data_IF_399044597396
#
_entry.id   IF_399044597396
#
_cell.length_a   1.000
_cell.length_b   1.000
_cell.length_c   1.000
_cell.angle_alpha   90.00
_cell.angle_beta   90.00
_cell.angle_gamma   90.00
#
_symmetry.space_group_name_H-M   'P 1'
#
loop_
_entity.id
_entity.type
_entity.pdbx_description
1 polymer ?
#
# COMPACT_ATOMS: atom_id res chain seq x y z
N UNK A 1 -4.58 -15.91 -12.56
CA UNK A 1 -3.66 -15.32 -12.78
C UNK A 1 -3.76 -14.96 -10.96
N UNK A 2 -2.41 -14.71 -10.74
CA UNK A 2 -2.21 -14.31 -9.33
C UNK A 2 -2.60 -12.75 -9.01
N UNK A 3 -3.25 -11.76 -10.29
CA UNK A 3 -2.56 -10.48 -10.28
C UNK A 3 -4.38 -10.35 -9.73
N UNK A 4 -4.68 -10.02 -8.63
CA UNK A 4 -5.75 -10.19 -8.34
C UNK A 4 -6.04 -8.97 -6.90
N UNK A 5 -6.52 -8.16 -7.29
CA UNK A 5 -7.11 -7.64 -5.75
C UNK A 5 -7.84 -7.57 -4.95
N UNK A 6 -7.64 -7.27 -3.62
CA UNK A 6 -8.53 -7.77 -2.39
C UNK A 6 -8.58 -6.89 -1.69
N UNK A 7 -9.40 -6.68 -0.40
CA UNK A 7 -9.45 -6.07 0.53
C UNK A 7 -9.88 -6.73 1.85
N UNK A 8 -9.52 -5.99 3.35
CA UNK A 8 -9.87 -6.71 4.17
C UNK A 8 -11.13 -6.11 5.65
N UNK A 9 -12.22 -5.96 5.94
CA UNK A 9 -12.78 -7.04 5.62
C UNK A 9 -12.97 -7.26 3.96
N UNK A 10 -13.81 -8.37 3.79
CA UNK A 10 -14.30 -8.43 2.68
C UNK A 10 -15.08 -7.99 2.28
N UNK A 11 -15.44 -7.04 0.66
CA UNK A 11 -16.54 -6.44 0.43
C UNK A 11 -18.06 -7.41 0.75
N UNK A 12 -17.65 -8.71 0.67
CA UNK A 12 -19.38 -8.89 1.06
C UNK A 12 -19.56 -9.09 2.77
N UNK A 13 -18.50 -8.70 3.59
CA UNK A 13 -19.14 -8.77 4.80
C UNK A 13 -19.20 -7.12 4.97
N UNK A 14 -18.26 -6.21 4.36
CA UNK A 14 -18.78 -4.64 4.29
C UNK A 14 -20.34 -4.29 3.89
N UNK A 15 -20.40 -4.75 2.58
CA UNK A 15 -22.14 -4.55 1.84
C UNK A 15 -22.77 -5.12 2.93
N UNK A 16 -22.97 -5.70 3.94
CA UNK A 16 -24.10 -5.79 5.19
C UNK A 16 -23.69 -5.71 6.42
N UNK A 17 -22.70 -4.78 6.47
CA UNK A 17 -22.61 -4.13 7.84
C UNK A 17 -23.89 -2.59 7.56
N UNK A 18 -23.81 -2.14 9.09
CA UNK A 18 -24.85 -1.22 9.18
C UNK A 18 -23.53 0.24 8.79
N UNK A 19 -24.23 1.63 8.95
CA UNK A 19 -23.61 2.76 8.80
C UNK A 19 -22.67 2.90 10.09
N UNK A 20 -23.34 2.89 11.24
CA UNK A 20 -22.57 2.84 12.18
C UNK A 20 -21.36 1.63 12.48
N UNK A 21 -21.40 0.88 11.54
CA UNK A 21 -20.63 -0.81 11.86
C UNK A 21 -19.52 -0.01 10.37
N UNK A 22 -19.68 0.85 9.45
CA UNK A 22 -18.86 1.16 8.10
C UNK A 22 -18.23 2.44 8.80
N UNK A 23 -18.58 3.07 9.81
CA UNK A 23 -17.97 4.58 10.07
C UNK A 23 -16.94 4.10 10.97
N UNK A 24 -16.58 3.14 11.18
CA UNK A 24 -15.07 2.54 12.38
C UNK A 24 -14.81 1.05 11.71
N UNK A 25 -13.96 1.15 10.41
CA UNK A 25 -13.73 -0.42 10.15
C UNK A 25 -12.38 -0.31 10.93
N UNK A 26 -11.87 -1.44 11.98
CA UNK A 26 -10.73 -1.51 12.50
C UNK A 26 -9.96 -2.54 11.38
N UNK A 27 -8.64 -2.02 11.37
CA UNK A 27 -7.57 -3.01 10.70
C UNK A 27 -8.08 -3.48 8.87
N UNK A 28 -8.59 -2.02 8.55
CA UNK A 28 -8.67 -1.91 7.63
C UNK A 28 -7.81 -2.45 6.39
N UNK A 29 -7.54 -3.05 5.64
CA UNK A 29 -6.51 -3.37 4.42
C UNK A 29 -7.09 -3.67 2.82
N UNK A 30 -5.86 -3.24 1.60
CA UNK A 30 -6.32 -3.02 0.49
C UNK A 30 -5.25 -3.70 -0.04
N UNK A 31 -4.86 -4.30 -0.89
CA UNK A 31 -3.86 -5.08 -1.48
C UNK A 31 -4.02 -5.23 -2.87
N UNK A 32 -2.82 -5.68 -3.51
CA UNK A 32 -2.64 -6.21 -5.20
C UNK A 32 -1.84 -7.57 -4.97
N UNK A 33 -2.31 -8.44 -5.33
CA UNK A 33 -1.10 -9.86 -5.82
C UNK A 33 -0.09 -9.60 -6.06
N UNK A 34 1.28 -9.57 -5.52
CA UNK A 34 2.36 -9.70 -6.98
C UNK A 34 2.87 -8.42 -6.64
N UNK A 35 2.20 -6.85 -5.95
CA UNK A 35 1.82 -5.88 -6.12
C UNK A 35 2.64 -5.48 -4.81
N UNK A 36 1.62 -5.75 -3.40
CA UNK A 36 1.68 -5.02 -1.71
C UNK A 36 0.39 -4.82 -1.52
N UNK A 37 0.41 -4.03 -0.38
CA UNK A 37 -1.00 -3.84 0.60
C UNK A 37 -0.51 -2.70 0.78
N UNK A 38 -1.83 -1.83 1.52
CA UNK A 38 -1.90 -0.90 2.55
C UNK A 38 -2.61 -1.45 3.64
N UNK A 39 -2.33 -1.05 4.93
CA UNK A 39 -2.53 -1.34 6.17
C UNK A 39 -2.90 0.04 7.10
N UNK A 40 -4.41 0.70 6.71
CA UNK A 40 -4.80 1.95 8.13
C UNK A 40 -4.65 1.71 8.91
N UNK A 41 -3.94 2.37 9.77
CA UNK A 41 -3.37 2.36 11.23
C UNK A 41 -4.30 2.74 12.07
N UNK A 42 -5.09 3.56 11.61
CA UNK A 42 -6.25 4.29 12.46
C UNK A 42 -7.62 3.86 11.79
N UNK A 43 -8.76 3.71 12.67
CA UNK A 43 -10.05 3.31 12.21
C UNK A 43 -11.00 3.99 10.92
N UNK A 44 -11.29 3.42 9.83
CA UNK A 44 -11.78 4.06 9.06
C UNK A 44 -13.24 3.95 8.99
N UNK A 45 -13.32 5.05 8.39
CA UNK A 45 -14.67 5.35 7.64
C UNK A 45 -15.07 5.03 6.14
N UNK A 46 -15.93 4.27 6.11
CA UNK A 46 -16.01 3.83 4.68
C UNK A 46 -17.31 4.56 4.28
N UNK A 47 -18.50 5.16 5.44
CA UNK A 47 -19.90 5.87 4.87
C UNK A 47 -19.99 6.87 3.98
N UNK A 48 -18.90 7.56 3.57
CA UNK A 48 -18.25 8.54 2.71
C UNK A 48 -18.45 8.15 0.94
N UNK A 49 -18.00 6.74 0.95
CA UNK A 49 -17.30 5.91 -0.43
C UNK A 49 -18.70 4.79 -0.48
N UNK A 50 -19.43 5.79 -2.12
CA UNK A 50 -20.44 4.90 -2.51
C UNK A 50 -20.43 3.45 -3.05
N UNK A 51 -19.33 3.08 -3.67
CA UNK A 51 -19.14 2.44 -4.38
C UNK A 51 -17.84 1.41 -3.45
N UNK A 52 -18.28 0.67 -2.92
CA UNK A 52 -17.52 -0.15 -1.57
C UNK A 52 -16.33 -0.72 -2.91
N UNK A 53 -16.96 -1.51 -3.61
CA UNK A 53 -16.27 -2.35 -4.36
C UNK A 53 -15.22 -1.91 -4.91
N UNK A 54 -15.34 -0.66 -5.61
CA UNK A 54 -14.37 0.21 -6.05
C UNK A 54 -13.21 1.02 -5.47
N UNK A 55 -12.96 0.38 -3.61
CA UNK A 55 -12.06 1.00 -2.94
C UNK A 55 -10.89 0.33 -3.98
N UNK A 56 -10.87 -1.24 -3.79
CA UNK A 56 -9.44 -1.82 -4.72
C UNK A 56 -9.44 -1.45 -6.36
N UNK A 57 -8.38 -0.84 -6.58
CA UNK A 57 -8.34 -0.77 -8.69
C UNK A 57 -8.85 0.45 -8.55
N UNK A 58 -9.45 1.36 -8.05
CA UNK A 58 -9.74 2.46 -8.15
C UNK A 58 -9.58 3.63 -7.45
N UNK A 59 -9.84 3.81 -5.64
CA UNK A 59 -9.64 4.55 -5.16
C UNK A 59 -7.67 4.10 -4.65
N UNK A 60 -8.17 2.82 -4.62
CA UNK A 60 -6.70 2.20 -4.07
C UNK A 60 -5.74 1.73 -5.16
N UNK A 61 -4.93 1.89 -5.29
CA UNK A 61 -4.54 1.87 -6.98
C UNK A 61 -2.46 1.12 -6.17
N UNK A 62 -2.46 0.43 -7.00
CA UNK A 62 -1.62 -0.74 -7.36
C UNK A 62 -0.32 -0.68 -8.25
N UNK A 63 0.64 0.26 -8.69
CA UNK A 63 0.77 -0.06 -9.71
C UNK A 63 2.46 -0.30 -9.35
N UNK A 64 3.56 -0.31 -10.52
CA UNK A 64 4.76 -1.24 -10.46
C UNK A 64 5.48 -0.40 -9.35
N UNK A 65 5.96 -1.15 -7.97
CA UNK A 65 6.62 -0.24 -7.35
C UNK A 65 6.02 0.54 -6.63
N UNK A 66 4.69 0.94 -6.45
CA UNK A 66 4.10 1.78 -5.90
C UNK A 66 2.43 1.81 -5.41
N UNK A 67 1.85 2.34 -4.54
CA UNK A 67 0.50 2.35 -4.10
C UNK A 67 0.11 4.16 -3.61
N UNK A 68 -0.82 3.96 -4.50
CA UNK A 68 -1.98 5.32 -4.72
C UNK A 68 -3.08 5.52 -3.77
N UNK A 69 -3.23 6.22 -3.19
CA UNK A 69 -5.35 6.25 -2.12
C UNK A 69 -5.22 7.69 -2.82
N UNK A 70 -6.49 7.26 -3.27
CA UNK A 70 -7.15 8.71 -3.94
C UNK A 70 -6.08 8.98 -5.22
N UNK A 71 -6.27 8.75 -6.52
CA UNK A 71 -5.68 8.88 -7.69
C UNK A 71 -6.12 10.12 -8.12
N UNK A 72 -7.55 10.42 -8.16
CA UNK A 72 -8.09 11.88 -8.46
C UNK A 72 -7.93 12.43 -7.05
N UNK A 73 -6.56 13.86 -7.51
CA UNK A 73 -6.68 14.62 -6.15
C UNK A 73 -8.22 15.80 -5.96
N UNK A 74 -9.02 15.42 -7.00
CA UNK A 74 -10.40 16.78 -6.77
C UNK A 74 -11.20 15.79 -6.20
N UNK A 75 -10.83 14.46 -5.83
CA UNK A 75 -11.76 13.91 -4.83
C UNK A 75 -11.25 13.27 -3.53
N UNK A 76 -9.81 13.95 -3.54
CA UNK A 76 -8.86 13.30 -2.37
C UNK A 76 -9.23 13.99 -1.33
N UNK A 77 -10.28 13.60 -0.11
CA UNK A 77 -10.84 14.03 0.81
C UNK A 77 -9.64 14.83 1.50
N UNK A 78 -9.66 15.84 2.74
CA UNK A 78 -8.86 16.63 3.78
C UNK A 78 -8.18 15.29 4.60
N UNK A 79 -6.68 15.70 4.85
CA UNK A 79 -6.46 15.21 5.91
C UNK A 79 -7.14 14.96 7.30
N UNK A 80 -6.71 13.05 7.34
CA UNK A 80 -7.83 12.76 8.55
C UNK A 80 -9.10 11.81 8.33
N UNK A 81 -9.65 12.46 7.09
CA UNK A 81 -10.55 11.98 6.87
C UNK A 81 -11.07 10.37 5.48
N UNK A 82 -11.83 9.86 5.71
CA UNK A 82 -11.64 8.98 4.57
C UNK A 82 -10.83 7.59 4.91
N UNK A 83 -9.74 7.16 3.56
CA UNK A 83 -9.19 7.06 3.89
C UNK A 83 -7.42 7.82 3.50
N UNK A 84 -7.51 9.13 3.76
CA UNK A 84 -6.48 10.18 3.68
C UNK A 84 -6.10 10.57 5.24
N UNK A 85 -5.43 8.88 5.46
CA UNK A 85 -5.17 8.90 7.22
C UNK A 85 -3.73 8.05 7.42
N UNK A 86 -3.14 7.83 8.28
CA UNK A 86 -2.05 7.48 8.66
C UNK A 86 -2.13 5.94 8.17
N UNK A 87 -1.20 4.88 7.63
CA UNK A 87 -0.80 3.96 6.94
C UNK A 87 0.46 3.60 6.97
N UNK A 88 0.29 2.24 6.69
CA UNK A 88 1.86 1.18 6.79
C UNK A 88 1.45 0.54 4.95
N UNK A 89 2.48 0.88 4.07
CA UNK A 89 2.39 0.21 3.01
C UNK A 89 3.59 -0.73 3.02
N UNK A 90 3.26 -1.72 2.28
CA UNK A 90 4.21 -3.15 2.10
C UNK A 90 4.46 -2.93 0.39
N UNK A 91 4.93 -2.63 -0.24
CA UNK A 91 5.49 -2.67 -1.92
C UNK A 91 6.04 -4.27 -2.31
N UNK A 92 5.75 -5.43 -2.50
CA UNK A 92 6.86 -6.28 -3.66
C UNK A 92 7.17 -5.89 -4.66
N UNK A 93 8.03 -6.75 -4.60
CA UNK A 93 9.30 -6.51 -6.01
C UNK A 93 10.00 -5.01 -6.32
N UNK A 94 10.10 -5.07 -5.04
CA UNK A 94 11.31 -4.05 -4.97
C UNK A 94 12.67 -3.87 -4.81
N UNK A 95 13.24 -4.47 -6.04
CA UNK A 95 14.95 -5.04 -5.98
C UNK A 95 15.18 -3.96 -7.29
N UNK A 96 16.86 -3.91 -6.70
CA UNK A 96 17.49 -3.59 -7.67
C UNK A 96 18.05 -4.80 -8.83
N UNK A 97 18.21 -4.74 -9.50
CA UNK A 97 18.23 -5.34 -10.68
C UNK A 97 19.86 -5.39 -11.40
N UNK A 98 20.60 -6.53 -11.53
CA UNK A 98 22.24 -6.52 -12.43
C UNK A 98 21.28 -6.60 -13.90
N UNK A 99 21.86 -5.19 -14.13
CA UNK A 99 21.13 -5.45 -15.62
C UNK A 99 21.46 -6.62 -16.97
N UNK A 100 23.02 -7.12 -17.00
CA UNK A 100 23.36 -7.48 -17.55
C UNK A 100 22.80 -9.29 -16.98
N UNK A 101 22.64 -9.88 -15.59
CA UNK A 101 21.99 -10.89 -15.68
C UNK A 101 20.71 -10.92 -15.44
N UNK A 102 20.02 -9.59 -15.51
CA UNK A 102 18.43 -9.38 -15.34
C UNK A 102 17.96 -10.46 -14.18
N UNK A 103 18.56 -10.05 -13.19
CA UNK A 103 18.44 -10.81 -11.75
C UNK A 103 18.57 -10.21 -10.42
N UNK A 104 17.84 -10.33 -9.61
CA UNK A 104 17.90 -9.36 -8.54
C UNK A 104 19.41 -9.14 -7.69
N UNK A 105 19.78 -7.83 -7.30
CA UNK A 105 21.19 -7.99 -6.41
C UNK A 105 20.38 -8.31 -5.26
N UNK A 106 20.60 -9.23 -4.00
CA UNK A 106 20.18 -9.93 -2.78
C UNK A 106 21.54 -9.90 -2.24
N UNK A 107 22.51 -9.37 -2.42
CA UNK A 107 23.88 -9.53 -1.64
C UNK A 107 23.83 -8.24 -1.04
N UNK A 108 23.49 -8.68 0.49
CA UNK A 108 23.73 -7.20 1.50
C UNK A 108 24.93 -6.71 0.86
N UNK A 109 26.24 -7.15 0.40
CA UNK A 109 28.35 -6.91 0.64
C UNK A 109 27.53 -6.21 -0.54
N UNK A 110 27.09 -5.90 -1.38
CA UNK A 110 26.87 -5.17 -2.62
C UNK A 110 26.65 -3.75 -2.55
N UNK A 111 27.79 -2.75 -3.14
CA UNK A 111 27.39 -1.46 -3.10
C UNK A 111 26.13 -1.20 -3.72
N UNK A 112 25.96 -1.76 -4.74
CA UNK A 112 24.50 -1.62 -5.43
C UNK A 112 23.14 -1.70 -4.76
N UNK A 113 22.97 -2.94 -3.99
CA UNK A 113 22.42 -3.00 -2.50
C UNK A 113 21.98 -2.31 -1.34
N UNK A 114 23.67 -1.50 -0.90
CA UNK A 114 23.54 -0.63 -0.03
C UNK A 114 22.73 0.35 -0.56
N UNK A 115 23.17 1.54 -1.77
CA UNK A 115 22.83 2.25 -2.43
C UNK A 115 21.23 2.18 -2.33
N UNK A 116 20.59 1.45 -2.87
CA UNK A 116 19.32 0.75 -2.60
C UNK A 116 18.40 1.42 -1.49
N UNK A 117 19.25 0.55 -0.99
CA UNK A 117 18.36 0.56 0.44
C UNK A 117 18.24 2.11 1.37
N UNK A 118 19.54 2.64 1.35
CA UNK A 118 20.11 4.10 1.40
C UNK A 118 18.54 5.32 0.64
N UNK A 119 18.86 4.88 -0.49
CA UNK A 119 17.62 5.84 -1.50
C UNK A 119 16.32 4.99 -0.94
N UNK A 120 15.93 3.82 -0.50
CA UNK A 120 15.02 3.73 0.22
C UNK A 120 13.92 4.54 1.35
N UNK A 121 15.51 4.44 1.92
CA UNK A 121 15.29 5.36 3.54
C UNK A 121 14.97 6.60 3.02
N UNK A 122 15.64 7.68 2.22
CA UNK A 122 15.85 8.96 1.74
C UNK A 122 13.83 9.40 1.20
N UNK A 123 13.27 8.38 1.09
CA UNK A 123 11.93 8.71 0.34
C UNK A 123 10.84 9.85 0.87
N UNK A 124 11.10 11.01 0.85
CA UNK A 124 10.32 12.12 1.66
C UNK A 124 9.14 11.29 1.74
N UNK A 125 8.12 11.75 2.97
CA UNK A 125 7.11 11.95 3.03
C UNK A 125 6.56 9.90 3.59
N UNK A 126 7.79 9.69 3.77
CA UNK A 126 7.57 8.06 4.31
C UNK A 126 8.44 7.69 5.25
N UNK A 127 8.13 7.45 6.10
CA UNK A 127 8.93 6.65 7.50
C UNK A 127 9.21 5.44 6.98
N UNK A 128 10.56 5.47 7.07
CA UNK A 128 11.05 3.70 6.58
C UNK A 128 10.84 2.58 7.93
N UNK A 129 10.34 1.21 7.59
CA UNK A 129 10.30 0.82 8.70
C UNK A 129 11.54 -0.74 8.38
N UNK A 130 11.52 -0.89 7.30
CA UNK A 130 12.50 -2.22 6.89
C UNK A 130 12.44 -2.71 5.31
N UNK A 131 13.79 -3.05 4.65
CA UNK A 131 13.53 -3.86 3.47
C UNK A 131 14.03 -5.74 3.55
N UNK A 132 13.38 -6.22 3.48
CA UNK A 132 13.70 -7.86 3.36
C UNK A 132 14.06 -7.88 1.97
N UNK A 133 15.24 -7.61 1.48
CA UNK A 133 16.51 -7.87 0.49
C UNK A 133 16.10 -9.40 -0.58
N UNK A 134 16.29 -10.31 -0.02
CA UNK A 134 15.80 -11.46 -0.50
C UNK A 134 14.24 -11.62 -0.83
N UNK A 135 13.33 -10.97 -0.59
CA UNK A 135 11.95 -11.08 -0.74
C UNK A 135 11.82 -9.81 -1.60
N UNK A 136 12.51 -8.76 -1.85
CA UNK A 136 12.30 -7.45 -2.42
C UNK A 136 11.28 -6.49 -1.25
N UNK A 137 11.00 -7.21 -0.66
CA UNK A 137 9.44 -6.24 0.22
C UNK A 137 10.28 -4.98 1.06
N UNK A 138 9.46 -3.64 0.46
CA UNK A 138 9.58 -2.79 1.20
C UNK A 138 8.36 -2.34 2.32
N UNK A 139 8.67 -1.85 3.64
CA UNK A 139 7.58 -1.38 4.19
C UNK A 139 8.04 -0.04 4.77
N UNK A 140 6.83 0.56 4.71
CA UNK A 140 7.21 2.50 5.07
C UNK A 140 5.64 2.62 5.55
N UNK A 141 5.64 3.56 6.32
CA UNK A 141 4.72 4.55 6.78
C UNK A 141 4.14 6.03 6.26
N UNK A 142 3.36 6.37 6.30
CA UNK A 142 2.78 7.48 5.59
C UNK A 142 1.85 7.90 6.68
N UNK A 143 2.07 9.30 7.06
CA UNK A 143 1.11 10.11 7.42
C UNK A 143 -0.43 10.38 7.14
N UNK A 144 -0.41 10.62 5.65
CA UNK A 144 -1.80 10.80 4.80
C UNK A 144 -1.52 10.19 3.77
#
# INVERSE_FOLDING_TARGET
SDDSYWMYPPYEQLRKMSKDALSRIEDFRVGRRGHGQVRFLRPVDLTGISILAAIPGNLVLFERKGCTVYPDEATKPARGEGLNIPAQITLERIWVVDRAMRRPIVDEADPRFQAHVTKLRSVTDTEFIEYLGDKGTWVFRVQH
#
